data_IF_461620087071
#
_entry.id   IF_461620087071
#
_cell.length_a   1.000
_cell.length_b   1.000
_cell.length_c   1.000
_cell.angle_alpha   90.00
_cell.angle_beta   90.00
_cell.angle_gamma   90.00
#
_symmetry.space_group_name_H-M   'P 1'
#
loop_
_entity.id
_entity.type
_entity.pdbx_description
1 polymer ?
#
# COMPACT_ATOMS: atom_id res chain seq x y z
N UNK A 1 6.02 48.37 -47.87
CA UNK A 1 6.83 48.30 -49.01
C UNK A 1 6.66 46.99 -49.06
N UNK A 2 5.75 46.63 -50.08
CA UNK A 2 6.39 46.05 -51.31
C UNK A 2 6.36 44.81 -51.28
N UNK A 3 5.87 43.77 -51.91
CA UNK A 3 5.06 43.64 -53.36
C UNK A 3 6.09 42.92 -53.81
N UNK A 4 5.79 42.00 -54.97
CA UNK A 4 5.14 41.22 -55.06
C UNK A 4 5.69 39.88 -56.02
N UNK A 5 5.54 38.35 -56.24
CA UNK A 5 4.25 37.58 -57.26
C UNK A 5 5.14 37.83 -58.33
N UNK A 6 5.22 36.83 -59.06
CA UNK A 6 5.38 36.44 -60.21
C UNK A 6 5.25 34.33 -60.49
N UNK A 7 3.79 34.12 -60.55
CA UNK A 7 2.89 33.93 -61.52
C UNK A 7 4.01 32.82 -62.72
N UNK A 8 3.75 31.37 -62.23
CA UNK A 8 2.29 30.78 -62.98
C UNK A 8 2.73 30.53 -64.51
N UNK A 9 2.59 29.67 -65.64
CA UNK A 9 1.91 29.76 -66.80
C UNK A 9 2.11 28.09 -67.39
N UNK A 10 0.91 27.61 -66.97
CA UNK A 10 0.66 26.38 -68.42
C UNK A 10 0.89 26.83 -69.51
N UNK A 11 1.12 25.66 -70.48
CA UNK A 11 0.09 25.24 -71.84
C UNK A 11 0.84 24.27 -72.13
N UNK A 12 -0.38 23.30 -72.77
CA UNK A 12 -0.47 22.01 -72.85
C UNK A 12 -0.31 21.67 -74.68
N UNK A 13 0.26 21.12 -75.60
CA UNK A 13 0.19 20.46 -76.41
C UNK A 13 1.17 18.92 -77.49
N UNK A 14 0.80 17.65 -76.96
CA UNK A 14 0.27 17.01 -78.28
C UNK A 14 1.12 17.08 -79.28
N UNK A 15 1.97 15.78 -79.38
CA UNK A 15 1.89 14.95 -80.62
C UNK A 15 3.16 14.86 -81.35
N UNK A 16 3.93 13.78 -81.02
CA UNK A 16 4.71 13.34 -82.25
C UNK A 16 5.61 12.00 -81.57
N UNK A 17 4.92 10.66 -82.36
CA UNK A 17 5.75 9.58 -81.81
C UNK A 17 6.61 9.45 -83.41
N UNK A 18 8.26 9.43 -82.68
CA UNK A 18 9.07 8.24 -82.79
C UNK A 18 9.89 7.13 -82.51
N UNK A 19 10.27 6.08 -82.89
CA UNK A 19 10.62 4.82 -82.15
C UNK A 19 11.98 4.85 -82.26
N UNK A 20 12.72 4.95 -81.21
CA UNK A 20 13.92 4.08 -80.95
C UNK A 20 13.84 2.98 -80.27
N UNK A 21 14.03 1.07 -80.48
CA UNK A 21 14.59 0.29 -79.47
C UNK A 21 15.65 0.68 -79.02
N UNK A 22 15.50 0.62 -77.53
CA UNK A 22 16.82 0.37 -76.66
C UNK A 22 16.24 -0.22 -75.81
N UNK A 23 16.52 -1.33 -75.36
CA UNK A 23 16.86 -2.47 -73.88
C UNK A 23 16.60 -1.67 -72.56
N UNK A 24 15.74 -1.50 -72.31
CA UNK A 24 15.92 -0.96 -70.63
C UNK A 24 15.16 -2.26 -69.94
N UNK A 25 16.33 -3.04 -69.30
CA UNK A 25 15.90 -3.87 -68.02
C UNK A 25 15.56 -3.29 -67.05
N UNK A 26 14.23 -3.82 -66.70
CA UNK A 26 13.43 -3.63 -65.17
C UNK A 26 14.82 -4.17 -64.06
N UNK A 27 14.99 -2.57 -63.69
CA UNK A 27 15.79 -2.41 -62.46
C UNK A 27 14.83 -2.44 -61.14
N UNK A 28 14.07 -4.06 -61.14
CA UNK A 28 13.12 -4.15 -59.76
C UNK A 28 14.21 -4.23 -58.51
N UNK A 29 15.11 -2.84 -57.92
CA UNK A 29 15.37 -2.95 -56.83
C UNK A 29 14.96 -3.60 -55.73
N UNK A 30 14.95 -4.77 -55.59
CA UNK A 30 15.03 -5.16 -54.46
C UNK A 30 15.28 -4.14 -53.13
N UNK A 31 14.21 -3.68 -52.60
CA UNK A 31 14.44 -2.61 -51.39
C UNK A 31 14.15 -3.88 -50.17
N UNK A 32 15.33 -4.70 -49.60
CA UNK A 32 15.56 -5.03 -48.26
C UNK A 32 15.75 -4.08 -47.13
N UNK A 33 14.42 -4.25 -46.89
CA UNK A 33 14.07 -3.77 -45.46
C UNK A 33 15.39 -4.22 -44.52
N UNK A 34 16.08 -3.99 -44.11
CA UNK A 34 17.57 -4.16 -43.14
C UNK A 34 17.17 -3.95 -42.20
N UNK A 35 15.96 -4.74 -41.65
CA UNK A 35 15.57 -4.72 -39.93
C UNK A 35 17.05 -4.21 -39.47
N UNK A 36 16.84 -2.90 -38.05
CA UNK A 36 18.13 -2.78 -37.76
C UNK A 36 18.27 -4.04 -36.69
N UNK A 37 19.64 -4.87 -36.58
CA UNK A 37 19.52 -5.75 -35.66
C UNK A 37 19.25 -5.22 -34.33
N UNK A 38 18.01 -6.34 -33.85
CA UNK A 38 17.60 -6.03 -32.65
C UNK A 38 18.70 -6.14 -31.42
N UNK A 39 18.48 -5.10 -30.21
CA UNK A 39 19.29 -4.64 -29.81
C UNK A 39 19.28 -5.90 -28.39
N UNK A 40 19.71 -6.75 -28.58
CA UNK A 40 20.25 -7.83 -27.43
C UNK A 40 20.39 -7.47 -26.57
N UNK A 41 19.78 -7.22 -25.17
CA UNK A 41 20.24 -6.61 -24.13
C UNK A 41 20.66 -7.82 -23.51
N UNK A 42 21.76 -8.00 -23.09
CA UNK A 42 21.81 -8.93 -21.76
C UNK A 42 21.01 -8.73 -20.72
N UNK A 43 20.92 -10.17 -20.67
CA UNK A 43 19.62 -10.16 -18.70
C UNK A 43 20.66 -10.26 -17.88
N UNK A 44 20.77 -9.45 -16.89
CA UNK A 44 21.80 -9.22 -15.69
C UNK A 44 20.97 -10.39 -14.53
N UNK A 45 19.57 -10.59 -14.74
CA UNK A 45 19.17 -11.04 -13.67
C UNK A 45 17.47 -11.37 -13.01
N UNK A 46 16.88 -12.13 -12.33
CA UNK A 46 15.63 -12.00 -12.32
C UNK A 46 15.39 -11.53 -10.84
N UNK A 47 14.17 -10.31 -10.45
CA UNK A 47 14.44 -10.20 -8.94
C UNK A 47 13.03 -9.97 -8.62
N UNK A 48 12.73 -10.98 -7.37
CA UNK A 48 10.91 -10.81 -7.55
C UNK A 48 10.91 -10.19 -6.39
N UNK A 49 9.35 -9.09 -6.23
CA UNK A 49 9.36 -8.01 -5.44
C UNK A 49 8.11 -9.06 -4.72
N UNK A 50 7.92 -9.31 -3.60
CA UNK A 50 6.80 -9.67 -2.80
C UNK A 50 6.33 -8.62 -2.26
N UNK A 51 4.37 -8.67 -2.03
CA UNK A 51 3.60 -7.24 -1.84
C UNK A 51 3.62 -6.04 -3.03
N UNK A 52 2.63 -5.96 -2.90
CA UNK A 52 2.05 -4.65 -3.84
C UNK A 52 2.06 -3.19 -3.03
N UNK A 53 2.09 -3.27 -1.86
CA UNK A 53 2.30 -1.94 -0.95
C UNK A 53 3.38 -0.42 -1.44
N UNK A 54 3.19 -0.17 -1.00
CA UNK A 54 4.16 1.14 -0.89
C UNK A 54 5.48 1.12 -1.50
N UNK A 55 5.99 0.16 -0.22
CA UNK A 55 7.35 -0.75 -0.26
C UNK A 55 7.80 -1.32 -1.79
N UNK A 56 7.11 -2.13 -2.27
CA UNK A 56 6.86 -2.85 -3.49
C UNK A 56 6.46 -2.75 -4.48
N UNK A 57 5.33 -1.89 -4.74
CA UNK A 57 5.61 -1.90 -5.71
C UNK A 57 5.88 -0.42 -6.28
N UNK A 58 6.52 0.15 -5.27
CA UNK A 58 7.50 1.51 -5.62
C UNK A 58 8.91 0.49 -5.92
N UNK A 59 9.48 -0.36 -5.34
CA UNK A 59 10.65 -1.03 -5.32
C UNK A 59 10.41 -1.81 -6.83
N UNK A 60 9.48 -2.30 -7.22
CA UNK A 60 9.34 -2.79 -8.70
C UNK A 60 9.33 -1.95 -9.90
N UNK A 61 8.70 -0.84 -9.64
CA UNK A 61 8.72 0.17 -10.41
C UNK A 61 10.33 0.54 -10.58
N UNK A 62 10.62 1.10 -9.71
CA UNK A 62 12.18 1.41 -10.19
C UNK A 62 13.61 0.93 -10.49
N UNK A 63 12.95 -0.29 -9.91
CA UNK A 63 14.17 -1.41 -10.89
C UNK A 63 13.66 -2.06 -12.03
N UNK A 64 12.46 -1.85 -12.81
CA UNK A 64 12.49 -2.26 -14.08
C UNK A 64 12.39 -0.66 -14.71
N UNK A 65 12.82 0.61 -14.51
CA UNK A 65 12.67 1.63 -14.82
C UNK A 65 14.51 1.90 -15.09
N UNK A 66 15.39 1.73 -14.47
CA UNK A 66 16.44 1.98 -13.72
C UNK A 66 17.47 0.40 -14.54
N UNK A 67 16.61 -0.68 -14.47
CA UNK A 67 17.49 -1.75 -15.34
C UNK A 67 16.72 -2.42 -16.40
N UNK A 68 15.99 -1.71 -16.96
CA UNK A 68 15.50 -1.49 -18.36
C UNK A 68 14.84 -3.34 -19.04
N UNK A 69 15.24 -3.50 -19.74
CA UNK A 69 15.02 -5.40 -20.26
C UNK A 69 16.34 -6.11 -19.95
N UNK A 70 17.19 -5.39 -19.32
CA UNK A 70 18.57 -6.43 -18.34
C UNK A 70 17.78 -7.07 -17.51
N UNK A 71 16.87 -6.36 -16.55
CA UNK A 71 16.07 -7.28 -15.26
C UNK A 71 14.59 -7.44 -15.48
N UNK A 72 14.11 -8.62 -15.10
CA UNK A 72 13.29 -9.33 -14.88
C UNK A 72 12.86 -9.16 -13.97
N UNK A 73 11.85 -8.23 -13.94
CA UNK A 73 10.80 -7.88 -12.62
C UNK A 73 9.18 -8.41 -12.41
N UNK A 74 9.04 -9.42 -11.18
CA UNK A 74 8.39 -10.55 -10.88
C UNK A 74 7.68 -9.54 -9.70
N UNK A 75 6.24 -8.96 -9.62
CA UNK A 75 5.75 -8.67 -8.80
C UNK A 75 4.97 -9.70 -8.36
N UNK A 76 4.76 -10.25 -6.92
CA UNK A 76 3.24 -10.62 -6.57
C UNK A 76 2.77 -10.57 -5.35
N UNK A 77 1.67 -10.33 -5.09
CA UNK A 77 0.66 -9.86 -4.58
C UNK A 77 -0.86 -10.77 -4.51
N UNK A 78 -1.06 -11.07 -3.03
CA UNK A 78 -2.65 -11.57 -3.26
C UNK A 78 -3.80 -10.99 -3.59
N UNK A 79 -4.08 -9.55 -2.93
CA UNK A 79 -5.04 -8.47 -3.29
C UNK A 79 -5.42 -8.19 -4.66
N UNK A 80 -6.06 -7.80 -5.44
CA UNK A 80 -6.10 -7.74 -6.86
C UNK A 80 -6.17 -5.97 -6.96
N UNK A 81 -6.24 -5.50 -5.95
CA UNK A 81 -6.00 -3.95 -5.89
C UNK A 81 -5.44 -3.72 -4.66
N UNK A 82 -4.76 -2.42 -4.91
CA UNK A 82 -3.90 -1.90 -3.24
C UNK A 82 -5.12 -0.86 -3.14
N UNK A 83 -5.02 -0.87 -1.89
CA UNK A 83 -6.16 0.09 -1.18
C UNK A 83 -4.90 0.98 -0.04
N UNK A 84 -5.17 2.22 -0.34
CA UNK A 84 -4.56 2.88 0.63
C UNK A 84 -5.16 3.45 2.37
N UNK A 85 -4.18 2.88 3.23
CA UNK A 85 -4.42 3.00 4.85
C UNK A 85 -4.48 4.58 4.94
N UNK A 86 -3.19 5.55 4.23
CA UNK A 86 -3.55 6.40 4.62
C UNK A 86 -4.51 7.27 3.57
N UNK A 87 -5.14 8.13 4.36
CA UNK A 87 -6.25 8.72 3.59
C UNK A 87 -7.47 7.86 4.02
N UNK A 88 -7.58 6.88 4.50
CA UNK A 88 -8.71 5.78 4.92
C UNK A 88 -9.50 6.56 6.32
N UNK A 89 -8.87 7.25 6.83
CA UNK A 89 -9.41 8.24 8.21
C UNK A 89 -10.46 9.37 7.64
N UNK A 90 -10.39 10.21 6.47
CA UNK A 90 -10.91 10.36 5.73
C UNK A 90 -12.20 9.25 5.23
N UNK A 91 -12.34 8.50 4.81
CA UNK A 91 -13.24 7.49 4.83
C UNK A 91 -14.20 7.53 5.78
N UNK A 92 -13.57 7.35 6.98
CA UNK A 92 -14.32 7.01 8.54
C UNK A 92 -14.84 8.89 8.83
N UNK A 93 -14.18 9.73 8.27
CA UNK A 93 -14.82 11.34 8.70
C UNK A 93 -16.26 11.42 7.51
N UNK A 94 -16.45 10.37 6.27
CA UNK A 94 -17.32 10.89 5.48
C UNK A 94 -16.61 11.59 4.41
N UNK A 95 -15.51 12.22 4.09
CA UNK A 95 -15.02 13.20 3.12
C UNK A 95 -14.67 12.16 1.79
N UNK A 96 -14.39 10.75 1.78
CA UNK A 96 -14.12 10.47 0.95
C UNK A 96 -14.81 8.81 0.89
N UNK A 97 -14.52 8.15 -0.96
CA UNK A 97 -14.98 6.95 -0.72
C UNK A 97 -13.70 5.52 -0.43
N UNK A 98 -14.26 4.71 0.01
CA UNK A 98 -13.04 3.78 -0.08
C UNK A 98 -12.05 3.48 -1.64
N UNK A 99 -13.30 3.80 -3.01
CA UNK A 99 -12.87 3.18 -3.96
C UNK A 99 -11.69 4.56 -4.88
N UNK A 100 -11.72 5.67 -3.75
CA UNK A 100 -10.85 7.05 -3.80
C UNK A 100 -9.71 6.54 -3.67
N UNK A 101 -9.26 5.48 -3.11
CA UNK A 101 -8.09 5.28 -2.32
C UNK A 101 -8.15 3.76 -2.64
N UNK A 102 -8.30 3.58 -3.54
CA UNK A 102 -8.10 1.84 -3.90
C UNK A 102 -7.27 1.87 -5.62
N UNK A 103 -6.53 1.31 -6.00
CA UNK A 103 -5.46 1.41 -6.93
C UNK A 103 -5.15 0.19 -7.56
N UNK A 104 -5.41 0.06 -8.92
CA UNK A 104 -5.35 -1.41 -9.72
C UNK A 104 -3.36 -0.91 -10.27
N UNK A 105 -3.30 -2.33 -10.32
CA UNK A 105 -1.90 -2.61 -10.48
C UNK A 105 -1.46 -2.89 -11.95
N UNK A 106 -2.67 -2.25 -12.73
CA UNK A 106 -2.44 -1.70 -14.44
C UNK A 106 -1.41 -1.27 -14.87
N UNK A 107 -1.03 0.08 -14.14
CA UNK A 107 0.42 0.91 -14.23
C UNK A 107 1.99 0.13 -13.99
N UNK A 108 1.45 -0.95 -13.62
CA UNK A 108 2.73 -1.77 -13.09
C UNK A 108 3.03 -2.65 -14.42
N UNK A 109 1.92 -3.46 -14.58
CA UNK A 109 1.74 -3.99 -16.17
C UNK A 109 2.45 -2.96 -17.27
N UNK A 110 1.47 -1.77 -17.94
CA UNK A 110 2.01 -1.04 -18.80
C UNK A 110 3.36 -0.47 -18.38
N UNK A 111 3.84 -0.47 -17.08
CA UNK A 111 5.96 -0.65 -16.87
C UNK A 111 6.26 -1.63 -17.69
N UNK A 112 5.89 -2.90 -18.18
CA UNK A 112 6.54 -3.57 -18.39
C UNK A 112 6.51 -4.67 -17.05
N UNK A 113 6.28 -4.80 -15.97
CA UNK A 113 6.46 -5.54 -14.81
C UNK A 113 5.54 -6.99 -14.83
N UNK A 114 5.92 -7.81 -14.90
CA UNK A 114 5.19 -9.10 -14.48
C UNK A 114 4.54 -9.19 -13.08
N UNK A 115 3.20 -8.49 -13.04
CA UNK A 115 2.37 -8.59 -11.61
C UNK A 115 1.31 -10.00 -11.87
N UNK A 116 1.81 -10.73 -11.04
CA UNK A 116 1.17 -11.50 -10.61
C UNK A 116 0.34 -11.44 -9.28
N UNK A 117 -1.01 -12.32 -9.56
CA UNK A 117 -2.41 -12.01 -8.36
C UNK A 117 -2.17 -13.40 -8.11
N UNK A 118 -1.09 -14.01 -6.61
CA UNK A 118 -0.86 -14.83 -6.29
C UNK A 118 -0.51 -14.64 -4.56
N UNK A 119 -0.06 -15.81 -4.01
CA UNK A 119 0.32 -15.42 -2.74
C UNK A 119 1.34 -16.77 -2.88
N UNK A 120 2.45 -16.06 -1.76
CA UNK A 120 3.96 -16.39 -1.38
C UNK A 120 4.13 -16.99 -0.28
N UNK A 121 4.03 -18.12 -0.04
CA UNK A 121 3.78 -19.07 1.14
C UNK A 121 5.45 -19.33 1.34
N UNK A 122 6.44 -19.29 0.94
CA UNK A 122 7.33 -19.56 1.84
C UNK A 122 8.53 -18.89 0.86
N UNK A 123 10.07 -18.81 1.84
CA UNK A 123 11.07 -18.19 1.16
C UNK A 123 12.17 -18.68 1.71
N UNK A 124 12.69 -19.56 0.84
CA UNK A 124 14.26 -20.57 1.40
C UNK A 124 15.57 -19.20 0.93
N UNK A 125 15.63 -18.97 1.90
CA UNK A 125 16.46 -17.64 2.16
C UNK A 125 17.79 -18.02 1.70
N UNK A 126 18.49 -19.37 1.74
CA UNK A 126 19.58 -19.80 1.66
C UNK A 126 19.54 -20.22 0.23
N UNK A 127 18.50 -20.55 -1.06
CA UNK A 127 18.55 -21.33 -1.83
C UNK A 127 18.17 -19.94 -2.73
N UNK A 128 17.51 -18.78 -2.21
CA UNK A 128 16.66 -17.45 -2.86
C UNK A 128 15.25 -18.42 -3.94
N UNK A 129 14.84 -19.14 -3.24
CA UNK A 129 13.74 -19.87 -3.47
C UNK A 129 12.36 -19.64 -3.13
N UNK A 130 11.37 -19.61 -3.93
CA UNK A 130 9.91 -19.07 -3.38
C UNK A 130 9.13 -20.04 -3.97
N UNK A 131 8.35 -20.50 -3.02
CA UNK A 131 6.91 -21.28 -3.30
C UNK A 131 5.78 -20.35 -2.89
N UNK A 132 5.03 -20.54 -4.11
CA UNK A 132 3.68 -19.73 -4.58
C UNK A 132 2.45 -20.87 -4.18
N UNK A 133 1.25 -20.03 -3.99
CA UNK A 133 0.15 -20.64 -3.86
C UNK A 133 -0.45 -21.35 -5.31
N UNK A 134 -0.80 -20.91 -6.24
CA UNK A 134 -0.97 -21.01 -7.73
C UNK A 134 0.26 -21.42 -8.56
N UNK A 135 1.99 -20.95 -8.75
CA UNK A 135 2.59 -20.81 -9.53
C UNK A 135 4.02 -22.04 -9.22
N UNK A 136 4.25 -22.35 -10.06
CA UNK A 136 5.44 -23.18 -9.36
C UNK A 136 6.53 -22.46 -8.49
N UNK A 137 7.10 -23.31 -7.95
CA UNK A 137 8.30 -22.89 -6.88
C UNK A 137 9.92 -22.76 -7.76
N UNK A 138 10.20 -20.89 -7.26
CA UNK A 138 10.84 -20.75 -8.55
C UNK A 138 12.21 -19.96 -7.67
N UNK A 139 13.44 -19.83 -8.17
CA UNK A 139 14.55 -19.12 -7.68
C UNK A 139 14.70 -17.76 -8.67
N UNK A 140 15.36 -16.85 -7.52
CA UNK A 140 15.24 -15.51 -7.70
C UNK A 140 17.21 -14.89 -7.69
N UNK A 141 17.43 -14.36 -8.48
CA UNK A 141 18.67 -13.41 -8.36
C UNK A 141 18.63 -12.56 -6.75
N UNK A 142 17.75 -11.66 -6.86
CA UNK A 142 17.42 -11.27 -5.26
C UNK A 142 15.57 -10.89 -5.55
N UNK A 143 15.68 -11.26 -4.28
CA UNK A 143 13.88 -10.93 -3.29
C UNK A 143 13.77 -9.73 -2.85
N UNK A 144 12.96 -8.82 -2.87
CA UNK A 144 12.48 -7.83 -2.15
C UNK A 144 10.82 -8.33 -1.59
N UNK A 145 11.19 -8.08 -0.08
CA UNK A 145 9.91 -8.99 0.62
C UNK A 145 9.48 -7.58 1.43
N UNK A 146 8.42 -6.86 1.39
CA UNK A 146 7.33 -6.14 1.49
C UNK A 146 6.01 -6.19 1.85
N UNK A 147 6.26 -7.10 3.01
CA UNK A 147 4.67 -7.85 3.35
C UNK A 147 3.96 -6.63 4.02
N UNK A 148 4.47 -5.71 5.13
CA UNK A 148 4.35 -4.48 5.85
C UNK A 148 4.13 -5.27 7.46
N UNK A 149 2.69 -4.84 7.93
CA UNK A 149 2.43 -5.30 9.08
C UNK A 149 1.90 -6.30 9.32
N UNK A 150 1.88 -7.29 10.32
CA UNK A 150 0.92 -8.15 11.24
C UNK A 150 0.45 -7.52 12.28
N UNK A 151 -0.50 -8.46 12.92
CA UNK A 151 -0.93 -7.93 14.05
C UNK A 151 -1.17 -8.84 15.22
N UNK A 152 -0.42 -8.99 16.77
CA UNK A 152 -0.48 -9.74 17.34
C UNK A 152 -1.76 -9.66 18.15
N UNK A 153 -2.90 -10.55 17.71
CA UNK A 153 -4.35 -10.56 18.32
C UNK A 153 -3.99 -10.79 19.92
N UNK A 154 -3.18 -12.18 19.94
CA UNK A 154 -3.08 -12.78 20.92
C UNK A 154 -2.39 -11.99 22.29
N UNK A 155 -2.24 -10.66 21.90
CA UNK A 155 -1.49 -9.99 23.05
C UNK A 155 -3.05 -9.26 23.85
N UNK A 156 -3.42 -9.44 22.92
CA UNK A 156 -5.10 -8.86 24.18
C UNK A 156 -6.17 -9.76 23.92
N UNK A 157 -6.14 -10.13 25.33
CA UNK A 157 -7.24 -11.40 25.92
C UNK A 157 -8.40 -11.47 25.55
N UNK A 158 -9.39 -12.21 24.40
CA UNK A 158 -10.71 -12.13 24.42
C UNK A 158 -10.61 -10.99 23.06
N UNK A 159 -9.63 -10.78 22.31
CA UNK A 159 -9.60 -10.26 20.31
C UNK A 159 -9.21 -11.40 19.47
N UNK A 160 -10.66 -12.64 19.59
CA UNK A 160 -9.93 -13.89 18.65
C UNK A 160 -10.85 -13.27 17.42
N UNK A 161 -10.38 -14.37 16.15
CA UNK A 161 -11.47 -14.10 15.37
C UNK A 161 -13.14 -14.12 15.09
N UNK A 162 -13.53 -14.28 16.15
CA UNK A 162 -14.99 -14.04 16.43
C UNK A 162 -15.68 -12.24 16.82
N UNK A 163 -14.55 -12.23 17.82
CA UNK A 163 -14.12 -10.83 18.10
C UNK A 163 -14.14 -9.77 17.15
N UNK A 164 -13.01 -10.03 15.99
CA UNK A 164 -12.68 -9.03 14.91
C UNK A 164 -13.41 -9.09 14.21
N UNK A 165 -14.67 -9.88 14.04
CA UNK A 165 -15.83 -9.49 13.43
C UNK A 165 -16.55 -8.37 13.40
N UNK A 166 -16.47 -7.65 14.87
CA UNK A 166 -17.28 -6.42 15.93
C UNK A 166 -16.51 -5.74 15.99
N UNK A 167 -15.31 -5.84 16.87
CA UNK A 167 -13.89 -5.26 17.09
C UNK A 167 -13.05 -4.95 15.90
N UNK A 168 -13.07 -3.99 15.48
CA UNK A 168 -12.28 -3.65 14.25
C UNK A 168 -11.33 -2.81 14.70
N UNK A 169 -9.76 -2.91 13.70
CA UNK A 169 -8.61 -1.95 13.99
C UNK A 169 -8.90 -1.11 12.75
N UNK A 170 -9.05 -1.23 11.44
CA UNK A 170 -8.92 -0.68 10.34
C UNK A 170 -7.57 -0.44 10.06
N UNK A 171 -6.38 -1.01 10.50
CA UNK A 171 -4.69 -0.52 10.18
C UNK A 171 -4.55 -1.12 8.75
N UNK A 172 -5.17 -1.87 8.36
CA UNK A 172 -5.25 -2.57 6.96
C UNK A 172 -6.32 -1.83 6.72
N UNK A 173 -6.32 -1.03 5.45
CA UNK A 173 -7.38 -0.35 4.65
C UNK A 173 -8.40 -1.38 3.95
N UNK A 174 -9.40 -1.08 2.96
CA UNK A 174 -10.42 -2.54 2.60
C UNK A 174 -11.51 -2.25 3.54
N UNK A 175 -12.08 -3.86 3.77
CA UNK A 175 -13.24 -3.70 4.10
C UNK A 175 -13.60 -3.86 5.86
N UNK A 176 -12.57 -3.34 6.27
CA UNK A 176 -12.53 -3.14 8.03
C UNK A 176 -12.78 -1.33 8.03
N UNK A 177 -12.64 -0.35 7.12
CA UNK A 177 -12.52 0.50 7.43
C UNK A 177 -14.08 1.10 6.60
N UNK A 178 -14.17 0.19 5.80
CA UNK A 178 -15.93 0.47 5.39
C UNK A 178 -17.10 -0.05 6.63
N UNK A 179 -16.80 -0.77 7.21
CA UNK A 179 -17.46 -1.41 8.22
C UNK A 179 -16.99 -0.72 9.44
N UNK A 180 -15.81 -0.25 9.77
CA UNK A 180 -15.78 0.76 10.69
C UNK A 180 -16.32 1.96 10.43
N UNK A 181 -16.59 2.44 9.19
CA UNK A 181 -17.50 3.66 8.81
C UNK A 181 -18.86 3.27 9.79
N UNK A 182 -19.55 2.42 9.02
CA UNK A 182 -21.07 1.86 8.99
C UNK A 182 -21.05 1.73 10.33
N UNK A 183 -20.38 1.20 11.97
CA UNK A 183 -20.15 1.57 12.68
C UNK A 183 -20.93 2.73 13.42
N UNK A 184 -19.75 3.46 12.98
CA UNK A 184 -19.95 4.68 13.30
C UNK A 184 -21.08 5.85 12.52
N UNK A 185 -21.66 5.31 11.28
CA UNK A 185 -23.08 5.59 10.93
C UNK A 185 -24.25 5.33 11.77
N UNK A 186 -24.65 3.70 12.49
CA UNK A 186 -25.15 3.08 12.93
C UNK A 186 -25.34 3.67 14.64
N UNK A 187 -23.95 4.32 15.03
CA UNK A 187 -24.13 4.72 16.50
C UNK A 187 -25.21 5.56 16.98
N UNK A 188 -25.92 5.69 17.97
CA UNK A 188 -26.64 6.54 17.82
C UNK A 188 -26.20 7.77 18.66
N UNK A 189 -26.64 9.01 17.97
CA UNK A 189 -26.53 10.08 18.91
C UNK A 189 -26.44 9.80 20.55
N UNK A 190 -25.23 10.16 21.10
CA UNK A 190 -25.01 10.53 22.52
C UNK A 190 -23.90 9.07 22.54
N UNK A 191 -23.92 8.40 21.73
CA UNK A 191 -22.69 6.94 21.88
C UNK A 191 -21.62 7.28 22.18
N UNK A 192 -20.71 6.32 22.30
CA UNK A 192 -19.16 6.37 22.45
C UNK A 192 -18.62 5.65 21.67
N UNK A 193 -17.82 6.27 20.63
CA UNK A 193 -16.36 5.54 20.41
C UNK A 193 -15.19 5.22 21.20
N UNK A 194 -14.69 4.25 21.52
CA UNK A 194 -13.95 3.87 22.00
C UNK A 194 -12.64 4.32 20.87
N UNK A 195 -11.56 4.38 20.95
CA UNK A 195 -9.88 4.18 20.14
C UNK A 195 -9.15 3.41 21.27
N UNK A 196 -8.25 2.12 20.78
CA UNK A 196 -7.18 1.89 21.48
C UNK A 196 -6.00 1.80 20.96
N UNK A 197 -4.37 2.53 20.96
CA UNK A 197 -3.50 2.62 20.44
C UNK A 197 -2.80 1.75 21.34
N UNK A 198 -1.70 0.94 20.58
CA UNK A 198 -0.95 -0.24 21.23
C UNK A 198 0.44 1.05 21.27
N UNK A 199 1.06 0.21 22.18
CA UNK A 199 3.03 0.71 22.59
C UNK A 199 3.58 1.03 21.55
N UNK A 200 4.10 1.72 20.88
CA UNK A 200 5.29 2.14 19.84
C UNK A 200 6.27 1.23 20.06
N UNK A 201 6.79 0.24 19.03
CA UNK A 201 6.38 1.17 17.69
C UNK A 201 5.04 0.31 16.73
N UNK A 202 4.71 0.93 16.11
CA UNK A 202 3.46 1.05 15.34
C UNK A 202 3.30 1.57 13.87
N UNK A 203 2.91 1.23 12.76
CA UNK A 203 2.40 1.90 11.74
C UNK A 203 2.01 3.33 12.00
N UNK A 204 2.23 4.27 11.30
CA UNK A 204 1.82 5.61 11.07
C UNK A 204 1.50 6.12 12.65
N UNK A 205 2.35 6.94 13.43
CA UNK A 205 2.25 7.33 15.08
C UNK A 205 1.22 8.38 14.74
N UNK A 206 1.10 9.41 13.76
CA UNK A 206 0.09 10.45 14.33
C UNK A 206 -1.17 9.82 13.52
N UNK A 207 -1.11 8.41 13.42
CA UNK A 207 -2.47 8.11 12.53
C UNK A 207 -3.71 7.85 13.60
N UNK A 208 -3.72 7.01 14.46
CA UNK A 208 -4.64 6.77 15.70
C UNK A 208 -5.08 8.18 16.09
N UNK A 209 -4.59 9.44 16.07
CA UNK A 209 -4.51 11.05 16.96
C UNK A 209 -5.36 11.88 15.59
N UNK A 210 -5.10 11.38 14.23
CA UNK A 210 -5.79 11.75 13.33
C UNK A 210 -7.20 11.22 13.29
N UNK A 211 -7.10 9.93 13.27
CA UNK A 211 -8.53 8.80 13.52
C UNK A 211 -9.57 9.96 14.27
N UNK A 212 -9.03 9.92 15.63
CA UNK A 212 -9.57 11.02 16.48
C UNK A 212 -10.26 11.89 15.91
N UNK A 213 -9.03 13.10 15.16
CA UNK A 213 -9.95 13.98 14.24
C UNK A 213 -11.29 13.95 13.74
N UNK A 214 -11.22 12.82 12.66
CA UNK A 214 -11.73 12.54 11.44
C UNK A 214 -12.85 12.20 12.20
N UNK A 215 -13.10 11.23 13.40
CA UNK A 215 -14.18 10.75 13.87
C UNK A 215 -14.89 11.90 14.65
N UNK A 216 -14.13 12.59 15.21
CA UNK A 216 -14.91 14.14 15.88
C UNK A 216 -15.48 15.42 15.30
N UNK A 217 -15.17 15.56 13.82
CA UNK A 217 -15.64 15.73 12.62
C UNK A 217 -17.01 15.58 12.28
N UNK A 218 -16.73 13.92 12.09
CA UNK A 218 -17.74 13.51 11.72
C UNK A 218 -18.91 13.55 12.58
N UNK A 219 -19.04 13.28 14.44
CA UNK A 219 -19.77 13.02 15.68
C UNK A 219 -20.41 14.50 15.43
N UNK A 220 -19.52 15.54 15.39
CA UNK A 220 -19.96 17.07 16.18
C UNK A 220 -20.77 17.56 14.55
N UNK A 221 -20.91 17.00 13.62
CA UNK A 221 -21.59 17.02 12.48
C UNK A 221 -23.12 16.47 12.51
N UNK A 222 -23.08 15.46 12.76
CA UNK A 222 -24.31 14.56 12.76
C UNK A 222 -24.95 14.00 14.30
N UNK A 223 -24.10 13.97 15.23
CA UNK A 223 -23.99 12.80 16.76
C UNK A 223 -23.22 13.98 17.58
N UNK A 224 -23.92 15.00 17.95
CA UNK A 224 -23.15 16.04 18.74
C UNK A 224 -23.41 15.88 20.09
N UNK A 225 -23.66 14.76 20.63
CA UNK A 225 -23.92 14.72 22.25
C UNK A 225 -23.29 13.06 22.26
N UNK A 226 -22.42 12.83 21.11
CA UNK A 226 -21.56 11.81 21.28
C UNK A 226 -20.82 11.78 22.05
N UNK A 227 -19.35 11.01 22.18
CA UNK A 227 -18.22 11.21 22.79
C UNK A 227 -17.10 10.33 22.35
N UNK A 228 -15.90 10.57 22.35
CA UNK A 228 -14.42 9.74 21.97
C UNK A 228 -13.72 9.39 23.33
N UNK A 229 -13.20 8.44 23.54
CA UNK A 229 -12.42 7.99 24.89
C UNK A 229 -11.01 7.27 23.85
N UNK A 230 -10.10 7.85 23.85
CA UNK A 230 -8.88 7.26 23.78
C UNK A 230 -8.07 6.54 24.75
N UNK A 231 -7.93 5.64 24.56
CA UNK A 231 -6.96 4.50 25.23
C UNK A 231 -5.81 4.79 24.69
N UNK A 232 -4.80 5.13 25.29
CA UNK A 232 -3.52 5.56 24.48
C UNK A 232 -2.01 4.78 25.67
N UNK A 233 -1.53 3.27 25.16
CA UNK A 233 -0.72 2.70 26.10
C UNK A 233 0.36 3.21 26.14
N UNK A 234 0.54 4.43 25.39
CA UNK A 234 2.00 5.17 25.50
C UNK A 234 1.98 6.15 26.60
N UNK A 235 3.15 6.97 27.34
CA UNK A 235 2.74 8.04 27.76
C UNK A 235 2.64 9.32 27.40
N UNK A 236 2.41 9.70 26.17
CA UNK A 236 2.48 10.59 25.50
C UNK A 236 1.73 10.43 24.03
N UNK A 237 0.82 11.69 23.40
CA UNK A 237 0.77 11.35 21.81
C UNK A 237 1.95 11.34 21.43
N UNK A 238 2.25 10.25 20.56
CA UNK A 238 4.00 9.73 19.61
C UNK A 238 4.06 11.04 18.86
N UNK A 239 3.22 11.72 18.29
CA UNK A 239 3.63 12.73 16.96
C UNK A 239 2.94 13.79 16.04
N UNK A 240 3.18 14.81 16.46
CA UNK A 240 2.41 15.97 16.13
C UNK A 240 1.49 16.28 17.24
N UNK A 241 1.81 16.47 18.59
CA UNK A 241 1.18 16.93 19.71
C UNK A 241 0.71 18.03 19.66
N UNK A 242 1.09 18.92 19.73
CA UNK A 242 0.91 20.34 19.41
C UNK A 242 -0.90 20.39 18.63
N UNK A 243 -0.43 19.95 17.17
CA UNK A 243 -1.70 20.20 16.55
C UNK A 243 -2.67 19.52 16.79
N UNK A 244 -2.47 18.28 17.48
CA UNK A 244 -3.63 17.95 18.10
C UNK A 244 -4.22 17.98 19.27
N UNK A 245 -3.95 18.38 20.26
CA UNK A 245 -4.25 19.14 21.22
C UNK A 245 -5.18 20.61 21.16
N UNK A 246 -4.35 21.02 20.29
CA UNK A 246 -5.08 22.66 19.76
C UNK A 246 -6.14 22.08 19.06
N UNK A 247 -6.74 21.45 18.74
CA UNK A 247 -8.00 20.67 17.81
C UNK A 247 -9.11 20.40 18.77
N UNK A 248 -8.45 19.67 19.88
CA UNK A 248 -9.30 18.74 20.97
C UNK A 248 -9.39 19.75 22.01
N UNK A 249 -8.72 20.65 22.09
CA UNK A 249 -9.00 21.88 23.17
C UNK A 249 -9.96 22.82 22.64
N UNK A 250 -9.68 23.23 21.44
CA UNK A 250 -10.39 24.23 20.47
C UNK A 250 -11.64 23.72 19.84
N UNK A 251 -11.60 22.57 18.49
CA UNK A 251 -12.61 22.87 17.91
C UNK A 251 -13.61 21.59 18.19
N UNK A 252 -12.85 20.88 18.88
CA UNK A 252 -13.99 19.39 19.43
C UNK A 252 -13.85 19.77 20.93
N UNK A 253 -13.57 20.63 21.48
CA UNK A 253 -13.51 21.24 23.45
C UNK A 253 -14.38 20.23 23.81
N UNK A 254 -14.82 19.32 24.80
CA UNK A 254 -15.74 18.48 25.74
C UNK A 254 -16.01 17.15 24.78
N UNK A 255 -14.97 16.62 23.88
CA UNK A 255 -16.01 15.36 23.00
C UNK A 255 -15.22 14.39 23.35
N UNK A 256 -13.84 15.13 23.36
CA UNK A 256 -12.14 13.70 23.75
C UNK A 256 -11.78 13.30 24.81
N UNK A 257 -12.41 12.22 25.73
CA UNK A 257 -11.01 12.02 26.92
C UNK A 257 -10.31 11.37 26.29
N UNK A 258 -8.98 11.71 26.68
CA UNK A 258 -7.45 11.35 26.47
C UNK A 258 -7.11 10.30 27.36
N UNK A 259 -6.81 9.93 27.32
CA UNK A 259 -6.16 8.58 28.48
C UNK A 259 -4.28 7.66 28.26
N UNK A 260 -3.36 8.68 28.92
CA UNK A 260 -2.17 8.28 28.42
C UNK A 260 -1.89 7.36 29.51
N UNK A 261 -1.46 6.28 29.32
CA UNK A 261 -0.60 4.99 29.53
C UNK A 261 -1.94 4.08 30.27
N UNK A 262 -2.71 4.27 29.30
CA UNK A 262 -4.06 3.10 29.69
C UNK A 262 -4.08 2.02 28.24
N UNK A 263 -2.87 1.12 28.62
CA UNK A 263 -2.61 -0.45 27.47
C UNK A 263 -4.14 -0.92 27.70
N UNK A 264 -5.01 -1.61 26.35
CA UNK A 264 -6.02 -2.35 26.50
C UNK A 264 -5.54 -4.31 26.49
N UNK A 265 -5.39 -4.55 27.50
CA UNK A 265 -5.08 -5.68 27.56
C UNK A 265 -6.28 -6.73 27.44
N UNK A 266 -7.37 -6.46 27.79
CA UNK A 266 -8.53 -7.64 27.19
C UNK A 266 -9.66 -6.98 26.70
N UNK A 267 -10.64 -7.50 25.84
CA UNK A 267 -11.82 -6.85 25.19
C UNK A 267 -13.27 -7.95 25.83
N UNK A 268 -14.04 -7.56 26.36
CA UNK A 268 -15.64 -8.68 25.51
C UNK A 268 -16.28 -7.81 24.45
N UNK A 269 -16.33 -8.72 23.44
CA UNK A 269 -17.18 -8.67 22.49
C UNK A 269 -18.40 -8.62 22.49
N UNK A 270 -19.07 -9.28 23.25
CA UNK A 270 -20.66 -9.55 23.54
C UNK A 270 -21.45 -8.03 24.08
N UNK A 271 -20.51 -7.25 24.79
CA UNK A 271 -20.39 -6.15 25.30
C UNK A 271 -19.86 -5.05 24.70
N UNK A 272 -19.24 -5.15 24.20
CA UNK A 272 -18.37 -3.97 23.42
C UNK A 272 -17.73 -3.32 24.49
N UNK A 273 -16.88 -3.94 25.47
CA UNK A 273 -15.83 -3.60 26.47
C UNK A 273 -14.42 -3.72 26.44
N UNK A 274 -13.44 -2.47 26.53
CA UNK A 274 -12.31 -2.85 26.88
C UNK A 274 -11.96 -2.92 28.29
N UNK A 275 -10.86 -3.68 28.48
CA UNK A 275 -10.75 -3.62 29.82
C UNK A 275 -8.51 -3.05 29.78
N UNK A 276 -8.40 -2.31 30.49
CA UNK A 276 -7.19 -1.54 31.07
C UNK A 276 -6.24 -2.55 31.62
N UNK A 277 -4.93 -2.12 31.57
CA UNK A 277 -4.23 -2.95 32.69
C UNK A 277 -4.65 -2.83 34.01
N UNK A 278 -4.84 -2.11 34.42
CA UNK A 278 -5.52 -1.32 35.60
C UNK A 278 -6.95 -1.88 36.09
N UNK A 279 -7.12 -2.39 35.04
CA UNK A 279 -8.53 -3.04 35.34
C UNK A 279 -9.61 -2.05 35.19
N UNK A 280 -9.86 -1.25 34.59
CA UNK A 280 -10.96 -0.11 34.16
C UNK A 280 -11.88 -0.80 33.03
N UNK A 281 -12.64 -0.80 32.88
CA UNK A 281 -13.74 -1.63 31.77
C UNK A 281 -14.52 0.02 31.05
N UNK A 282 -14.19 0.16 30.38
CA UNK A 282 -14.43 1.08 29.40
C UNK A 282 -15.56 0.64 28.26
N UNK A 283 -16.64 0.79 28.34
CA UNK A 283 -17.78 0.61 27.38
C UNK A 283 -18.08 1.74 26.03
N UNK A 284 -18.43 0.52 24.77
CA UNK A 284 -18.21 1.72 23.86
C UNK A 284 -19.33 0.95 23.01
N UNK A 285 -20.52 2.23 22.23
CA UNK A 285 -21.36 1.61 21.01
C UNK A 285 -20.14 1.22 19.68
N UNK A 286 -18.74 2.01 19.77
CA UNK A 286 -18.21 1.73 18.43
C UNK A 286 -16.73 1.34 19.35
N UNK A 287 -16.40 0.49 19.41
CA UNK A 287 -14.88 -0.04 19.66
C UNK A 287 -13.91 -0.28 19.00
N UNK A 288 -13.17 0.15 18.87
CA UNK A 288 -11.56 0.18 17.61
C UNK A 288 -10.52 -0.01 18.35
N UNK A 289 -9.90 -1.65 18.46
CA UNK A 289 -8.56 -1.68 18.65
C UNK A 289 -7.85 -2.17 18.05
N UNK A 290 -6.72 -0.92 18.52
CA UNK A 290 -5.47 -1.28 17.40
C UNK A 290 -4.07 -2.61 17.92
N UNK A 291 -4.41 -3.71 17.66
CA UNK A 291 -2.94 -4.43 18.21
C UNK A 291 -1.98 -4.22 18.11
N UNK A 292 -0.89 -4.27 19.00
CA UNK A 292 0.65 -4.57 18.58
C UNK A 292 1.09 -4.93 17.31
N UNK A 293 2.11 -4.72 16.94
CA UNK A 293 2.16 -5.23 15.08
C UNK A 293 4.16 -5.23 15.47
N UNK A 294 3.71 -6.20 14.39
CA UNK A 294 5.08 -6.63 13.80
C UNK A 294 5.65 -6.71 12.31
N UNK A 295 6.72 -7.16 11.68
CA UNK A 295 6.79 -7.72 10.75
C UNK A 295 5.45 -8.66 9.68
N UNK A 296 5.30 -8.30 8.54
CA UNK A 296 4.26 -9.28 8.20
C UNK A 296 5.04 -10.81 8.55
N UNK A 297 3.91 -11.55 8.52
CA UNK A 297 4.08 -12.95 8.89
C UNK A 297 4.99 -13.93 7.99
N UNK A 298 4.96 -13.57 6.91
CA UNK A 298 5.85 -14.08 6.09
C UNK A 298 7.51 -13.71 5.89
N UNK A 299 7.51 -12.54 6.40
CA UNK A 299 9.10 -12.48 6.94
C UNK A 299 9.45 -12.91 7.94
N UNK A 300 8.56 -13.24 8.92
CA UNK A 300 8.88 -14.15 9.71
C UNK A 300 9.07 -15.82 9.99
N UNK A 301 8.43 -16.33 8.98
CA UNK A 301 8.83 -17.67 8.54
C UNK A 301 9.91 -16.95 7.86
N UNK A 302 9.86 -16.73 7.05
CA UNK A 302 11.22 -16.59 5.94
C UNK A 302 12.51 -16.46 7.16
N UNK A 303 12.44 -15.98 8.24
CA UNK A 303 13.83 -16.03 8.98
C UNK A 303 14.31 -14.55 8.78
N UNK A 304 13.58 -13.41 8.80
CA UNK A 304 14.21 -12.61 7.73
C UNK A 304 14.08 -11.12 9.14
N UNK A 305 13.24 -11.89 10.46
CA UNK A 305 12.83 -11.28 11.50
C UNK A 305 13.92 -11.56 12.86
N UNK A 306 14.40 -10.33 12.64
CA UNK A 306 15.67 -10.56 13.76
C UNK A 306 15.94 -9.05 14.77
N UNK A 307 15.46 -8.72 14.19
CA UNK A 307 15.47 -6.96 15.41
C UNK A 307 14.79 -6.49 15.99
N UNK A 308 14.62 -6.70 17.42
CA UNK A 308 13.92 -6.56 19.05
C UNK A 308 12.34 -8.04 18.61
N UNK A 309 12.78 -8.80 18.25
CA UNK A 309 11.91 -10.12 17.83
C UNK A 309 10.39 -9.77 17.06
N UNK A 310 10.51 -8.58 16.33
CA UNK A 310 9.31 -8.06 16.31
C UNK A 310 9.60 -7.69 14.51
N UNK A 311 10.64 -7.26 14.09
CA UNK A 311 10.79 -6.38 12.60
C UNK A 311 12.29 -6.77 12.37
N UNK A 312 12.59 -6.82 11.07
CA UNK A 312 13.42 -7.14 10.05
C UNK A 312 14.80 -6.15 10.31
N UNK A 313 15.89 -6.36 10.50
CA UNK A 313 16.81 -5.13 10.69
C UNK A 313 17.50 -5.81 9.08
N UNK A 314 18.06 -4.50 8.88
CA UNK A 314 18.56 -4.08 7.33
C UNK A 314 19.99 -3.37 7.80
N UNK A 315 20.50 -3.41 5.81
CA UNK A 315 21.64 -2.11 6.11
C UNK A 315 21.16 -1.21 5.18
N UNK A 316 21.89 -0.24 5.73
CA UNK A 316 20.93 1.00 5.75
C UNK A 316 20.88 1.69 4.74
N UNK A 317 22.29 0.96 3.78
CA UNK A 317 22.46 1.81 2.23
C UNK A 317 21.62 0.85 0.99
N UNK A 318 21.51 -0.43 1.46
CA UNK A 318 20.97 -1.29 0.36
C UNK A 318 19.74 -2.20 0.76
N UNK A 319 19.24 -1.73 1.80
CA UNK A 319 18.15 -2.22 2.60
C UNK A 319 18.28 -4.04 2.88
N UNK A 320 19.50 -4.48 2.33
CA UNK A 320 19.82 -6.00 2.38
C UNK A 320 19.26 -6.19 3.82
N UNK A 321 18.55 -7.25 3.89
CA UNK A 321 18.59 -8.37 5.17
C UNK A 321 19.69 -8.40 6.06
N UNK A 322 19.94 -8.22 7.22
CA UNK A 322 21.18 -8.43 7.75
C UNK A 322 20.98 -9.78 8.12
N UNK A 323 19.86 -10.73 8.29
CA UNK A 323 19.92 -12.27 8.56
C UNK A 323 19.68 -13.40 6.90
N UNK A 324 19.70 -12.48 6.20
CA UNK A 324 20.16 -13.04 4.91
C UNK A 324 20.19 -12.76 3.34
N UNK A 325 21.15 -13.34 2.61
CA UNK A 325 21.92 -12.21 1.80
C UNK A 325 20.92 -12.41 0.60
N UNK A 326 21.24 -11.47 -0.25
CA UNK A 326 20.44 -11.10 -1.39
C UNK A 326 18.87 -11.12 -1.25
N UNK A 327 18.15 -11.00 -0.29
CA UNK A 327 16.75 -10.41 0.12
C UNK A 327 16.97 -9.38 0.63
N UNK A 328 16.04 -8.32 0.69
CA UNK A 328 15.59 -6.68 0.44
C UNK A 328 14.58 -7.20 1.41
N UNK A 329 14.73 -5.80 2.64
CA UNK A 329 13.27 -6.25 3.01
C UNK A 329 12.75 -4.49 3.22
N UNK A 330 11.75 -3.99 3.01
CA UNK A 330 11.28 -2.94 2.55
C UNK A 330 10.10 -2.41 3.53
N UNK A 331 9.31 -1.38 3.90
CA UNK A 331 8.35 -0.84 4.14
C UNK A 331 8.36 -0.53 5.78
N UNK A 332 7.11 -0.85 6.59
CA UNK A 332 6.97 -1.50 7.93
C UNK A 332 7.58 -2.76 8.11
#
# INVERSE_FOLDING_TARGET
MSDTVGNSQRRRLVGAALAAAGTSALLAGCATEQKAPAVVTRKLGRVLVVGGGYGGATAAKYIKKWGGDAIDVMLVERERAFVSCPLSNLVLGGYRKIEDLTVSYDGLRRAGILTMNDEVLSIDAAKRSVSFQKLATQSFDRIVVAPGIDFNFGAIQGLNAEAQKRILHAWKAGPQTVELRRQLEAMPDGGVFVLSIPKAPYRCPPGPYERVCQVASYLKATKPRSKIIVLDANPDIQSKKGLFLAAWNGQYAGMIDYRANSMVTEVDAKTLTAVTELGDKVRANVLNIVPPQGAGELARKAGLVNANNLWCGVDWVTLESTAAKGIHVLGD
#
